data_IF_369769519916
#
_entry.id   IF_369769519916
#
_cell.length_a   1.000
_cell.length_b   1.000
_cell.length_c   1.000
_cell.angle_alpha   90.00
_cell.angle_beta   90.00
_cell.angle_gamma   90.00
#
_symmetry.space_group_name_H-M   'P 1'
#
loop_
_entity.id
_entity.type
_entity.pdbx_description
1 polymer ?
#
# COMPACT_ATOMS: atom_id res chain seq x y z
N UNK A 1 29.41 30.77 20.31
CA UNK A 1 28.36 31.07 19.43
C UNK A 1 27.64 29.68 19.63
N UNK A 2 26.70 29.27 20.00
CA UNK A 2 25.74 28.54 20.49
C UNK A 2 25.18 27.35 19.36
N UNK A 3 25.65 26.08 19.01
CA UNK A 3 25.30 25.36 18.06
C UNK A 3 23.23 25.23 18.00
N UNK A 4 23.06 26.28 17.02
CA UNK A 4 21.47 26.35 16.94
C UNK A 4 20.49 25.19 16.50
N UNK A 5 19.71 24.97 17.60
CA UNK A 5 18.69 24.36 17.00
C UNK A 5 18.42 24.05 15.55
N UNK A 6 18.08 23.18 14.72
CA UNK A 6 17.74 23.24 13.15
C UNK A 6 16.25 24.16 12.99
N UNK A 7 15.98 24.79 11.82
CA UNK A 7 14.63 25.41 11.60
C UNK A 7 13.71 24.25 11.05
N UNK A 8 12.60 24.26 11.45
CA UNK A 8 11.36 23.60 11.01
C UNK A 8 11.62 22.66 9.90
N UNK A 9 11.28 21.19 10.06
CA UNK A 9 11.45 20.57 8.61
C UNK A 9 12.95 19.97 7.90
N UNK A 10 13.52 20.30 9.07
CA UNK A 10 15.36 19.69 9.09
C UNK A 10 15.48 18.13 9.55
N UNK A 11 15.87 16.88 9.32
CA UNK A 11 16.15 15.93 10.10
C UNK A 11 17.54 15.79 10.49
N UNK A 12 17.69 15.36 11.55
CA UNK A 12 18.80 15.07 12.59
C UNK A 12 19.51 14.34 12.18
N UNK A 13 20.40 14.05 11.44
CA UNK A 13 21.84 12.94 11.19
C UNK A 13 22.73 13.08 12.61
N UNK A 14 22.93 12.05 13.58
CA UNK A 14 23.45 12.53 13.98
C UNK A 14 24.64 11.73 13.93
N UNK A 15 25.67 13.25 14.30
CA UNK A 15 26.89 11.98 13.14
C UNK A 15 27.92 11.74 14.43
N UNK A 16 27.36 11.59 15.64
CA UNK A 16 28.62 11.44 16.93
C UNK A 16 29.06 9.92 17.32
N UNK A 17 28.65 8.83 16.08
CA UNK A 17 28.84 7.49 16.02
C UNK A 17 29.13 7.21 14.50
N UNK A 18 30.91 6.91 14.42
CA UNK A 18 30.99 5.88 13.46
C UNK A 18 30.40 4.23 13.62
N UNK A 19 29.89 3.58 12.79
CA UNK A 19 29.07 2.87 12.81
C UNK A 19 28.18 1.77 13.61
N UNK A 20 27.32 1.79 13.09
CA UNK A 20 26.15 1.28 13.66
C UNK A 20 24.55 1.33 12.98
N UNK A 21 24.50 0.89 11.77
CA UNK A 21 22.82 0.99 11.84
C UNK A 21 21.83 0.11 12.82
N UNK A 22 20.94 0.62 13.38
CA UNK A 22 20.22 0.44 14.70
C UNK A 22 18.94 1.09 14.21
N UNK A 23 18.29 0.36 13.16
CA UNK A 23 16.76 0.46 12.98
C UNK A 23 16.16 0.53 14.56
N UNK A 24 15.23 2.07 14.48
CA UNK A 24 14.80 2.68 15.47
C UNK A 24 13.29 3.00 14.73
N UNK A 25 12.30 1.40 14.84
CA UNK A 25 10.86 1.49 14.74
C UNK A 25 9.68 2.56 15.79
N UNK A 26 9.58 3.14 15.36
CA UNK A 26 8.36 4.16 16.02
C UNK A 26 7.29 3.28 16.84
N UNK A 27 7.37 3.02 18.20
CA UNK A 27 6.89 2.19 19.39
C UNK A 27 6.14 3.42 19.88
N UNK A 28 4.31 3.63 19.60
CA UNK A 28 3.23 4.52 19.81
C UNK A 28 3.33 4.19 21.38
N UNK A 29 3.54 5.45 22.22
CA UNK A 29 3.28 5.78 23.17
C UNK A 29 1.69 5.73 23.81
N UNK A 30 1.02 5.04 24.48
CA UNK A 30 -0.02 5.32 25.69
C UNK A 30 -0.05 4.52 26.70
N UNK A 31 -0.61 5.79 27.43
CA UNK A 31 -0.43 5.74 28.97
C UNK A 31 -1.29 4.77 30.01
N UNK A 32 -0.71 4.43 30.86
CA UNK A 32 -1.61 4.28 31.96
C UNK A 32 -0.97 3.70 32.90
N UNK A 33 -0.32 4.56 34.28
CA UNK A 33 -0.09 4.47 35.92
C UNK A 33 -0.57 3.04 35.91
N UNK A 34 0.22 2.88 37.56
CA UNK A 34 -0.51 2.31 39.11
C UNK A 34 0.04 1.13 39.33
N UNK A 35 0.58 0.52 40.84
CA UNK A 35 0.53 -0.23 41.12
C UNK A 35 1.43 -1.08 41.17
N UNK A 36 2.79 -0.70 41.94
CA UNK A 36 3.18 -0.90 43.66
C UNK A 36 3.22 -2.38 43.90
N UNK A 37 4.58 -2.22 44.61
CA UNK A 37 4.92 -3.32 45.43
C UNK A 37 5.12 -4.89 45.39
N UNK A 38 6.43 -5.31 45.92
CA UNK A 38 6.56 -6.46 47.00
C UNK A 38 6.99 -7.79 45.92
N UNK A 39 7.99 -7.63 46.22
CA UNK A 39 8.92 -8.91 46.57
C UNK A 39 10.32 -9.20 46.12
N UNK A 40 11.72 -9.08 46.85
CA UNK A 40 12.28 -9.20 47.63
C UNK A 40 12.46 -10.65 47.53
N UNK A 41 13.59 -11.57 47.21
CA UNK A 41 14.26 -12.56 47.30
C UNK A 41 15.66 -12.56 46.84
N UNK A 42 17.05 -12.30 46.99
CA UNK A 42 17.81 -12.72 47.75
C UNK A 42 18.16 -14.22 47.37
N UNK A 43 19.56 -14.39 46.62
CA UNK A 43 20.56 -15.29 47.05
C UNK A 43 21.75 -15.31 46.33
N UNK A 44 22.58 -15.15 47.10
CA UNK A 44 24.21 -15.59 46.73
C UNK A 44 24.29 -16.61 46.36
N UNK A 45 25.28 -17.53 45.29
CA UNK A 45 25.86 -18.35 45.79
C UNK A 45 27.26 -18.51 44.94
N UNK A 46 28.10 -17.85 45.56
CA UNK A 46 29.87 -18.23 45.20
C UNK A 46 29.80 -19.34 44.98
N UNK A 47 30.84 -19.34 43.66
CA UNK A 47 31.90 -20.41 43.86
C UNK A 47 33.82 -20.27 43.54
N UNK A 48 34.19 -20.61 44.49
CA UNK A 48 35.47 -20.24 44.96
C UNK A 48 36.23 -21.54 44.41
N UNK A 49 37.13 -21.31 43.40
CA UNK A 49 38.25 -22.49 42.74
C UNK A 49 39.50 -22.82 43.94
N UNK A 50 39.74 -24.18 43.32
CA UNK A 50 40.34 -25.19 44.02
C UNK A 50 41.74 -24.95 44.42
N UNK A 51 42.33 -23.78 43.77
CA UNK A 51 43.44 -23.44 43.59
C UNK A 51 43.97 -22.47 44.64
N UNK A 52 44.52 -22.47 45.85
CA UNK A 52 44.60 -21.60 46.90
C UNK A 52 46.03 -21.02 46.87
N UNK A 53 45.91 -20.04 46.20
CA UNK A 53 46.84 -18.49 46.08
C UNK A 53 46.05 -17.58 46.87
N UNK A 54 46.54 -16.51 47.49
CA UNK A 54 45.45 -15.10 47.45
C UNK A 54 47.12 -14.76 47.56
N UNK A 55 46.83 -13.53 47.00
CA UNK A 55 48.15 -12.12 46.81
C UNK A 55 46.78 -11.21 46.13
N UNK A 56 46.64 -10.27 47.62
CA UNK A 56 46.57 -8.74 47.93
C UNK A 56 48.06 -8.17 47.39
N UNK A 57 48.37 -7.16 46.73
CA UNK A 57 48.67 -6.29 47.34
C UNK A 57 47.86 -4.71 47.17
N UNK A 58 48.17 -4.38 48.47
CA UNK A 58 47.83 -3.26 48.62
C UNK A 58 48.78 -2.18 47.82
N UNK A 59 48.86 -0.92 47.06
CA UNK A 59 49.15 0.46 48.09
C UNK A 59 49.13 1.18 46.21
N UNK A 60 49.06 2.70 47.48
CA UNK A 60 49.48 3.92 47.47
C UNK A 60 49.12 4.59 45.95
N UNK A 61 47.76 5.03 45.86
CA UNK A 61 48.02 6.97 45.24
C UNK A 61 49.11 7.04 44.95
N UNK A 62 50.33 7.08 44.25
CA UNK A 62 51.28 8.38 43.60
C UNK A 62 50.86 9.27 43.00
N UNK A 63 50.69 10.51 43.37
CA UNK A 63 50.60 11.65 42.50
C UNK A 63 51.76 12.43 41.95
N UNK A 64 51.81 11.90 40.41
CA UNK A 64 53.25 12.39 40.10
C UNK A 64 53.12 13.41 39.39
N UNK A 65 53.09 14.66 39.75
CA UNK A 65 52.90 15.79 38.96
C UNK A 65 54.25 16.30 37.50
N UNK A 66 53.31 15.60 36.64
CA UNK A 66 54.39 15.63 35.32
C UNK A 66 54.75 17.36 35.00
N UNK A 67 55.39 17.81 34.78
CA UNK A 67 55.90 19.37 34.52
C UNK A 67 55.95 18.49 32.75
N UNK A 68 54.98 19.12 32.31
CA UNK A 68 54.73 19.55 30.61
C UNK A 68 56.02 20.30 30.17
N UNK A 69 56.67 19.88 29.44
CA UNK A 69 57.67 20.54 28.45
C UNK A 69 57.22 21.06 27.16
N UNK A 70 57.18 22.11 26.68
CA UNK A 70 56.78 22.88 25.68
C UNK A 70 57.83 22.30 24.80
N UNK A 71 57.34 21.52 23.87
CA UNK A 71 58.22 20.38 23.40
C UNK A 71 57.55 19.61 21.75
N UNK A 72 56.35 19.03 22.05
CA UNK A 72 55.85 18.04 20.96
C UNK A 72 54.33 18.44 20.50
N UNK A 73 54.87 19.23 19.73
CA UNK A 73 53.43 19.31 18.79
C UNK A 73 53.41 18.12 17.93
N UNK A 74 52.57 17.30 18.13
CA UNK A 74 51.98 16.09 17.06
C UNK A 74 51.51 16.30 15.37
N UNK A 75 51.94 15.98 14.74
CA UNK A 75 51.46 16.61 13.32
C UNK A 75 50.02 16.59 12.69
N UNK A 76 49.20 15.65 13.59
CA UNK A 76 48.45 15.21 13.21
C UNK A 76 47.29 15.63 14.15
N UNK A 77 47.00 16.79 14.26
CA UNK A 77 45.47 17.84 14.85
C UNK A 77 45.42 19.04 14.01
N UNK A 78 45.45 19.15 12.78
CA UNK A 78 44.73 19.78 11.86
C UNK A 78 43.39 18.45 10.87
N UNK A 79 42.97 18.01 11.12
CA UNK A 79 41.81 17.54 10.81
C UNK A 79 40.37 18.26 11.16
N UNK A 80 40.30 19.22 10.52
CA UNK A 80 39.14 20.02 11.09
C UNK A 80 37.81 19.49 10.50
N UNK A 81 37.40 19.45 12.09
CA UNK A 81 35.75 18.38 11.14
C UNK A 81 35.27 18.85 10.73
N UNK A 82 34.93 17.72 9.32
CA UNK A 82 34.27 18.26 8.43
C UNK A 82 32.70 18.86 8.96
N UNK A 83 32.98 19.83 8.07
CA UNK A 83 31.49 20.74 8.56
C UNK A 83 30.14 19.71 7.97
N UNK A 84 29.32 19.66 8.75
CA UNK A 84 28.17 19.01 9.15
C UNK A 84 27.30 19.72 7.89
N UNK A 85 27.60 19.19 6.58
CA UNK A 85 26.91 19.56 5.39
C UNK A 85 25.32 19.44 5.46
N UNK A 86 24.60 20.68 6.43
CA UNK A 86 23.06 20.28 6.51
C UNK A 86 22.76 19.94 4.88
N UNK A 87 22.34 18.79 4.43
CA UNK A 87 21.76 18.73 3.32
C UNK A 87 20.36 18.29 3.63
N UNK A 88 20.02 19.63 3.51
CA UNK A 88 18.44 19.98 3.13
C UNK A 88 18.20 18.66 2.12
N UNK A 89 17.07 17.74 3.08
CA UNK A 89 16.35 16.63 1.97
C UNK A 89 15.19 17.69 1.85
N UNK A 90 14.87 18.40 1.05
CA UNK A 90 14.32 18.63 -0.19
C UNK A 90 13.40 17.08 -0.22
N UNK A 91 12.00 16.90 0.14
CA UNK A 91 11.93 16.02 -0.59
C UNK A 91 11.83 16.91 -2.09
N UNK A 92 12.44 16.64 -3.14
CA UNK A 92 12.15 17.16 -4.41
C UNK A 92 10.74 16.40 -4.79
N UNK A 93 10.06 16.87 -5.13
CA UNK A 93 8.52 16.26 -4.99
C UNK A 93 8.85 15.83 -6.55
N UNK A 94 9.51 14.69 -7.31
CA UNK A 94 9.38 14.53 -8.25
C UNK A 94 7.94 14.29 -9.09
N UNK A 95 7.56 15.37 -9.52
CA UNK A 95 6.36 15.52 -9.77
C UNK A 95 5.59 14.31 -10.47
N UNK A 96 6.65 13.04 -11.41
CA UNK A 96 6.64 12.48 -12.02
C UNK A 96 5.74 11.28 -11.10
N UNK A 97 6.33 11.22 -9.53
CA UNK A 97 6.06 9.74 -8.61
C UNK A 97 4.79 10.52 -8.13
N UNK A 98 4.76 11.58 -7.86
CA UNK A 98 3.39 12.12 -7.24
C UNK A 98 2.37 11.93 -8.19
N UNK A 99 2.24 12.04 -9.62
CA UNK A 99 1.61 11.64 -10.51
C UNK A 99 1.03 10.82 -10.50
N UNK A 100 2.12 9.40 -10.88
CA UNK A 100 1.90 7.96 -10.49
C UNK A 100 1.59 7.52 -9.80
N UNK A 101 1.70 8.14 -8.74
CA UNK A 101 0.68 7.45 -7.16
C UNK A 101 -0.33 7.97 -7.43
N UNK A 102 -1.31 9.36 -8.05
CA UNK A 102 -2.39 9.96 -7.98
C UNK A 102 -3.41 9.04 -9.20
N UNK A 103 -2.53 8.46 -10.67
CA UNK A 103 -2.56 7.84 -11.53
C UNK A 103 -3.34 6.28 -10.78
N UNK A 104 -2.24 5.83 -10.24
CA UNK A 104 -2.93 4.28 -9.44
C UNK A 104 -4.00 4.28 -8.40
N UNK A 105 -4.07 5.19 -7.67
CA UNK A 105 -4.78 5.46 -6.82
C UNK A 105 -6.23 5.87 -7.31
N UNK A 106 -6.29 6.46 -8.27
CA UNK A 106 -7.64 6.48 -9.46
C UNK A 106 -7.86 5.29 -10.09
N UNK A 107 -7.03 4.61 -10.44
CA UNK A 107 -7.10 3.40 -10.81
C UNK A 107 -7.81 1.81 -9.77
N UNK A 108 -7.24 2.18 -8.59
CA UNK A 108 -7.17 1.45 -7.37
C UNK A 108 -8.97 1.72 -7.34
N UNK A 109 -9.33 3.32 -6.97
CA UNK A 109 -10.71 3.79 -6.36
C UNK A 109 -11.88 2.75 -7.51
N UNK A 110 -11.56 3.25 -8.92
CA UNK A 110 -12.51 2.74 -10.37
C UNK A 110 -12.52 1.15 -10.37
N UNK A 111 -11.59 0.70 -10.03
CA UNK A 111 -11.33 -1.22 -9.98
C UNK A 111 -12.58 -1.59 -8.78
N UNK A 112 -11.92 -1.09 -7.59
CA UNK A 112 -12.92 -1.07 -6.85
C UNK A 112 -14.51 -0.94 -6.44
N UNK A 113 -14.51 0.42 -7.20
CA UNK A 113 -16.29 0.73 -7.05
C UNK A 113 -16.81 -0.20 -8.04
N UNK A 114 -16.45 -0.23 -9.09
CA UNK A 114 -16.54 -1.45 -10.64
C UNK A 114 -16.84 -3.08 -10.16
N UNK A 115 -15.81 -3.30 -9.37
CA UNK A 115 -15.80 -5.02 -9.08
C UNK A 115 -17.18 -4.98 -7.71
N UNK A 116 -16.96 -4.23 -6.67
CA UNK A 116 -18.41 -4.15 -6.02
C UNK A 116 -19.49 -4.25 -6.49
N UNK A 117 -19.97 -3.54 -7.24
CA UNK A 117 -20.84 -3.07 -8.00
C UNK A 117 -21.27 -4.55 -8.85
N UNK A 118 -20.24 -4.80 -9.83
CA UNK A 118 -20.66 -6.25 -10.36
C UNK A 118 -20.55 -7.21 -9.33
N UNK A 119 -19.76 -7.58 -8.51
CA UNK A 119 -19.70 -8.65 -7.24
C UNK A 119 -21.41 -8.32 -6.72
N UNK A 120 -21.82 -7.31 -6.27
CA UNK A 120 -23.60 -7.05 -5.91
C UNK A 120 -24.50 -7.53 -7.03
N UNK A 121 -23.75 -7.59 -8.46
CA UNK A 121 -25.04 -8.04 -9.00
C UNK A 121 -25.35 -9.65 -9.99
N UNK A 122 -24.05 -10.23 -9.54
CA UNK A 122 -23.94 -11.38 -9.80
C UNK A 122 -24.13 -12.05 -8.52
N UNK A 123 -23.74 -11.76 -6.75
CA UNK A 123 -24.46 -12.17 -5.96
C UNK A 123 -25.72 -12.17 -5.44
N UNK A 124 -26.80 -10.75 -5.53
CA UNK A 124 -28.00 -10.93 -5.09
C UNK A 124 -28.84 -9.95 -6.05
N UNK A 125 -28.65 -9.23 -6.93
CA UNK A 125 -29.34 -8.84 -7.82
C UNK A 125 -29.91 -9.35 -8.85
N UNK A 126 -29.17 -10.41 -9.39
CA UNK A 126 -29.73 -11.21 -10.45
C UNK A 126 -30.19 -12.56 -9.81
N UNK A 127 -30.27 -12.83 -8.77
CA UNK A 127 -30.54 -13.95 -8.05
C UNK A 127 -31.98 -13.73 -7.44
N UNK A 128 -32.73 -12.30 -6.82
CA UNK A 128 -33.73 -11.59 -7.06
C UNK A 128 -34.06 -11.35 -8.15
N UNK A 129 -33.93 -10.71 -8.84
CA UNK A 129 -34.47 -10.78 -10.66
C UNK A 129 -35.49 -12.16 -10.82
N UNK A 130 -34.28 -13.18 -10.49
CA UNK A 130 -34.39 -14.71 -10.84
C UNK A 130 -35.87 -14.80 -10.16
N UNK A 131 -36.42 -14.56 -9.08
CA UNK A 131 -37.50 -14.81 -8.31
C UNK A 131 -38.82 -14.18 -8.69
N UNK A 132 -38.65 -13.25 -9.47
CA UNK A 132 -39.84 -12.65 -10.00
C UNK A 132 -40.61 -12.89 -11.37
N UNK A 133 -41.91 -12.71 -11.28
CA UNK A 133 -42.36 -13.10 -12.79
C UNK A 133 -41.36 -12.32 -13.75
N UNK A 134 -41.35 -13.73 -14.78
CA UNK A 134 -40.28 -12.94 -15.86
C UNK A 134 -40.50 -11.41 -16.63
N UNK A 135 -42.20 -10.86 -16.91
CA UNK A 135 -42.53 -9.82 -17.41
C UNK A 135 -41.60 -8.53 -16.12
N UNK A 136 -41.79 -8.75 -15.25
CA UNK A 136 -41.87 -7.94 -14.05
C UNK A 136 -40.35 -7.95 -14.02
N UNK A 137 -39.24 -8.64 -13.95
CA UNK A 137 -38.07 -9.16 -14.30
C UNK A 137 -37.19 -8.47 -15.20
N UNK A 138 -37.90 -8.34 -16.33
CA UNK A 138 -37.05 -8.11 -17.33
C UNK A 138 -37.69 -6.43 -17.55
N UNK A 139 -38.31 -6.13 -17.14
CA UNK A 139 -38.95 -4.37 -17.09
C UNK A 139 -38.13 -4.07 -15.92
N UNK A 140 -37.71 -3.74 -14.84
CA UNK A 140 -36.67 -3.68 -14.18
C UNK A 140 -35.20 -4.02 -14.52
N UNK A 141 -34.99 -4.89 -15.26
CA UNK A 141 -33.55 -4.69 -15.79
C UNK A 141 -33.15 -4.12 -16.13
N UNK A 142 -34.13 -4.13 -17.53
CA UNK A 142 -33.92 -3.03 -18.69
C UNK A 142 -33.90 -1.33 -18.16
N UNK A 143 -35.04 -1.01 -17.19
CA UNK A 143 -34.86 0.12 -16.11
C UNK A 143 -33.36 -0.06 -15.83
N UNK A 144 -32.84 -1.12 -14.93
CA UNK A 144 -31.38 -1.15 -14.79
C UNK A 144 -30.18 -0.70 -15.72
N UNK A 145 -30.60 -1.40 -16.81
CA UNK A 145 -29.61 -1.10 -18.08
C UNK A 145 -29.42 0.36 -18.28
N UNK A 146 -31.09 0.76 -18.44
CA UNK A 146 -30.87 2.19 -19.33
C UNK A 146 -30.22 3.47 -18.42
N UNK A 147 -30.60 2.88 -16.88
CA UNK A 147 -29.60 3.88 -16.06
C UNK A 147 -28.29 3.77 -15.32
N UNK A 148 -27.63 2.48 -16.01
CA UNK A 148 -26.18 2.01 -15.28
C UNK A 148 -25.40 2.96 -15.84
N UNK A 149 -25.54 2.94 -17.86
CA UNK A 149 -24.68 3.99 -17.90
C UNK A 149 -24.57 4.93 -17.77
N UNK A 150 -24.85 5.93 -16.45
CA UNK A 150 -24.68 7.31 -15.65
C UNK A 150 -22.84 7.47 -16.24
N UNK A 151 -22.64 8.99 -16.23
CA UNK A 151 -21.16 9.54 -16.11
C UNK A 151 -20.58 9.27 -14.85
N UNK A 152 -20.57 8.49 -13.43
CA UNK A 152 -19.95 8.49 -12.84
C UNK A 152 -19.63 7.13 -12.74
N UNK A 153 -20.45 5.83 -13.00
CA UNK A 153 -20.12 4.05 -13.21
C UNK A 153 -19.04 4.17 -14.22
N UNK A 154 -19.38 5.09 -15.79
CA UNK A 154 -18.87 4.92 -16.59
C UNK A 154 -17.26 5.56 -16.87
N UNK A 155 -17.34 6.43 -15.82
CA UNK A 155 -15.85 6.89 -15.75
C UNK A 155 -15.21 5.81 -14.67
N UNK A 156 -15.62 5.63 -13.28
CA UNK A 156 -14.91 4.35 -12.52
C UNK A 156 -14.62 2.99 -13.47
N UNK A 157 -15.31 2.35 -14.38
CA UNK A 157 -14.91 1.61 -15.63
C UNK A 157 -13.71 1.84 -16.59
N UNK A 158 -14.18 2.87 -16.68
CA UNK A 158 -13.40 3.51 -17.57
C UNK A 158 -11.97 3.89 -17.57
N UNK A 159 -11.76 4.60 -16.26
CA UNK A 159 -11.16 5.17 -15.49
C UNK A 159 -10.17 4.35 -14.91
N UNK A 160 -10.44 3.05 -14.32
CA UNK A 160 -9.55 2.23 -13.74
C UNK A 160 -8.65 1.43 -14.31
N UNK A 161 -8.37 1.49 -15.79
CA UNK A 161 -7.39 0.48 -16.79
C UNK A 161 -7.23 1.92 -17.63
N UNK A 162 -7.99 3.03 -17.95
CA UNK A 162 -6.83 4.32 -18.40
C UNK A 162 -5.80 5.33 -17.87
N UNK A 163 -6.58 5.40 -16.61
CA UNK A 163 -5.77 5.97 -15.74
C UNK A 163 -3.82 5.70 -15.60
N UNK A 164 -4.26 4.12 -15.67
CA UNK A 164 -3.00 3.58 -15.47
C UNK A 164 -2.08 3.22 -16.78
N UNK A 165 -2.63 3.27 -17.44
CA UNK A 165 -2.42 3.09 -18.64
C UNK A 165 -0.80 3.51 -19.32
N UNK A 166 -0.52 5.36 -19.17
CA UNK A 166 0.67 5.42 -19.49
C UNK A 166 1.65 5.08 -18.65
N UNK A 167 1.73 4.82 -17.39
CA UNK A 167 2.78 4.20 -15.86
C UNK A 167 2.61 2.79 -16.74
N UNK A 168 2.00 1.90 -16.85
CA UNK A 168 1.54 0.77 -17.24
C UNK A 168 2.91 0.72 -18.67
N UNK A 169 2.59 1.50 -19.60
CA UNK A 169 3.52 1.53 -20.97
C UNK A 169 5.03 1.94 -20.49
N UNK A 170 5.19 2.98 -19.81
CA UNK A 170 6.52 3.06 -19.12
C UNK A 170 7.13 2.10 -18.30
N UNK A 171 6.59 1.29 -17.57
CA UNK A 171 6.88 -0.09 -17.04
C UNK A 171 7.26 -1.52 -17.75
N UNK A 172 7.03 -1.06 -18.97
CA UNK A 172 7.04 -2.73 -20.00
C UNK A 172 8.77 -3.03 -19.80
N UNK A 173 9.20 -2.14 -20.07
CA UNK A 173 11.32 -2.49 -19.81
C UNK A 173 11.43 -3.14 -18.05
N UNK A 174 10.36 -2.96 -17.11
CA UNK A 174 11.17 -3.38 -15.96
C UNK A 174 10.25 -4.46 -15.40
N UNK A 175 10.00 -4.92 -16.43
CA UNK A 175 9.46 -6.81 -15.23
C UNK A 175 10.06 -7.55 -14.97
N UNK A 176 11.36 -7.00 -15.12
CA UNK A 176 12.71 -7.84 -13.66
C UNK A 176 11.60 -7.36 -12.32
N UNK A 177 11.47 -5.93 -11.75
CA UNK A 177 10.91 -5.64 -10.98
C UNK A 177 9.18 -6.35 -10.39
N UNK A 178 8.38 -6.50 -9.36
CA UNK A 178 7.73 -6.83 -8.93
C UNK A 178 6.92 -5.83 -8.92
N UNK A 179 6.67 -4.78 -8.66
CA UNK A 179 5.93 -3.86 -8.69
C UNK A 179 5.39 -3.55 -10.27
N UNK A 180 6.47 -3.17 -11.07
CA UNK A 180 5.91 -3.54 -13.02
C UNK A 180 5.08 -4.34 -13.17
N UNK A 181 5.33 -5.66 -12.56
CA UNK A 181 3.97 -6.70 -13.17
C UNK A 181 2.74 -6.41 -12.01
N UNK A 182 2.76 -6.26 -11.06
CA UNK A 182 1.57 -5.91 -10.87
C UNK A 182 0.52 -5.14 -10.80
N UNK A 183 1.59 -3.89 -11.07
CA UNK A 183 0.83 -3.01 -12.11
C UNK A 183 0.64 -3.05 -13.88
N UNK A 184 1.03 -3.37 -14.30
CA UNK A 184 0.18 -4.17 -15.84
C UNK A 184 -0.32 -5.34 -15.50
N UNK A 185 -0.57 -5.95 -14.30
CA UNK A 185 -1.27 -6.81 -14.54
C UNK A 185 -2.83 -6.15 -13.92
N UNK A 186 -2.79 -4.88 -13.60
CA UNK A 186 -3.91 -4.44 -12.87
C UNK A 186 -4.71 -3.78 -13.96
N UNK A 187 -3.59 -2.44 -14.61
CA UNK A 187 -4.37 -2.22 -15.79
C UNK A 187 -4.77 -3.09 -16.76
N UNK A 188 -4.00 -4.44 -17.39
CA UNK A 188 -4.71 -5.40 -17.85
C UNK A 188 -5.81 -5.92 -17.26
N UNK A 189 -6.16 -6.06 -16.69
CA UNK A 189 -7.13 -6.81 -15.66
C UNK A 189 -8.67 -5.86 -15.73
N UNK A 190 -8.35 -4.72 -15.76
CA UNK A 190 -9.19 -3.60 -16.04
C UNK A 190 -9.90 -3.76 -16.84
N UNK A 191 -8.47 -3.66 -18.11
CA UNK A 191 -9.20 -3.37 -19.34
C UNK A 191 -9.61 -4.39 -19.53
N UNK A 192 -9.36 -6.04 -19.59
CA UNK A 192 -10.26 -6.83 -19.83
C UNK A 192 -11.76 -6.77 -19.04
N UNK A 193 -12.18 -6.61 -17.90
CA UNK A 193 -13.45 -6.20 -17.03
C UNK A 193 -14.08 -4.85 -18.44
N UNK A 194 -13.17 -4.52 -19.06
CA UNK A 194 -13.83 -3.36 -19.75
C UNK A 194 -14.06 -3.74 -21.49
N UNK A 195 -13.37 -4.91 -21.67
CA UNK A 195 -13.97 -5.28 -22.73
C UNK A 195 -14.81 -6.65 -22.65
N UNK A 196 -14.97 -7.25 -21.33
CA UNK A 196 -16.17 -8.26 -21.67
C UNK A 196 -17.48 -7.16 -21.11
N UNK A 197 -17.45 -5.45 -20.77
CA UNK A 197 -18.55 -4.99 -20.80
C UNK A 197 -18.73 -4.76 -22.07
N UNK A 198 -18.30 -4.43 -22.95
CA UNK A 198 -18.44 -3.86 -24.49
C UNK A 198 -18.33 -4.76 -25.18
N UNK A 199 -18.06 -6.02 -25.59
CA UNK A 199 -18.24 -7.08 -26.21
C UNK A 199 -18.88 -8.27 -25.94
N UNK A 200 -19.61 -8.59 -24.45
CA UNK A 200 -20.64 -9.34 -23.58
C UNK A 200 -21.95 -8.54 -23.00
N UNK A 201 -21.82 -7.81 -21.89
CA UNK A 201 -23.12 -7.13 -21.28
C UNK A 201 -23.63 -5.71 -21.77
N UNK A 202 -23.29 -5.34 -22.83
CA UNK A 202 -23.73 -4.34 -23.50
C UNK A 202 -24.50 -4.37 -24.39
N UNK A 203 -24.35 -5.71 -25.52
CA UNK A 203 -24.97 -6.40 -26.21
C UNK A 203 -26.50 -6.93 -26.03
N UNK A 204 -25.90 -7.71 -25.16
CA UNK A 204 -27.03 -8.40 -24.33
C UNK A 204 -28.28 -7.99 -23.26
N UNK A 205 -27.30 -6.42 -22.93
CA UNK A 205 -28.51 -5.32 -22.68
C UNK A 205 -29.05 -4.75 -23.51
N UNK A 206 -28.75 -4.69 -24.76
CA UNK A 206 -29.33 -3.98 -25.97
C UNK A 206 -29.81 -4.66 -26.34
N UNK A 207 -29.95 -6.30 -26.58
CA UNK A 207 -30.73 -7.12 -26.99
C UNK A 207 -31.95 -6.86 -26.05
N UNK A 208 -32.06 -7.42 -25.12
CA UNK A 208 -32.98 -7.79 -23.93
C UNK A 208 -34.05 -6.16 -24.07
N UNK A 209 -33.21 -5.04 -24.26
CA UNK A 209 -34.09 -3.53 -24.36
C UNK A 209 -34.75 -3.71 -25.55
N UNK A 210 -34.63 -4.50 -26.68
CA UNK A 210 -35.64 -4.32 -27.67
C UNK A 210 -36.94 -5.12 -27.15
N UNK A 211 -37.35 -6.35 -26.57
CA UNK A 211 -38.38 -6.80 -26.45
C UNK A 211 -39.16 -6.51 -25.20
N UNK A 212 -40.29 -6.32 -25.96
CA UNK A 212 -42.28 -5.77 -25.07
C UNK A 212 -41.70 -7.29 -23.82
N UNK A 213 -41.43 -6.31 -22.52
CA UNK A 213 -41.50 -7.46 -20.89
C UNK A 213 -42.48 -8.59 -20.97
N UNK A 214 -43.99 -7.88 -21.75
CA UNK A 214 -44.84 -9.19 -21.85
C UNK A 214 -44.77 -9.41 -23.00
N UNK A 215 -44.09 -9.99 -23.83
CA UNK A 215 -44.25 -10.83 -24.77
C UNK A 215 -43.70 -12.26 -24.45
N UNK A 216 -44.70 -13.23 -25.26
CA UNK A 216 -44.08 -14.71 -25.24
C UNK A 216 -42.10 -14.65 -25.31
N UNK A 217 -42.17 -13.94 -26.18
CA UNK A 217 -40.37 -13.90 -26.71
C UNK A 217 -39.38 -13.50 -25.33
N UNK A 218 -39.92 -12.34 -25.20
CA UNK A 218 -39.10 -12.18 -23.92
C UNK A 218 -38.81 -13.00 -22.71
N UNK A 219 -40.26 -13.24 -22.14
CA UNK A 219 -40.79 -14.40 -20.97
C UNK A 219 -39.30 -15.72 -21.52
N UNK A 220 -39.59 -16.55 -22.83
CA UNK A 220 -38.70 -17.47 -23.41
C UNK A 220 -37.30 -16.93 -23.16
N UNK A 221 -36.44 -15.89 -23.08
CA UNK A 221 -35.48 -15.21 -23.42
C UNK A 221 -34.61 -15.13 -22.12
N UNK A 222 -35.43 -14.52 -21.30
CA UNK A 222 -35.03 -14.43 -19.49
C UNK A 222 -34.39 -15.17 -18.92
N UNK A 223 -34.82 -16.51 -19.31
CA UNK A 223 -33.93 -17.31 -18.39
C UNK A 223 -32.02 -17.82 -18.78
N UNK A 224 -31.71 -17.49 -20.00
CA UNK A 224 -30.80 -17.29 -20.91
C UNK A 224 -29.97 -16.32 -20.56
N UNK A 225 -30.70 -14.81 -20.48
CA UNK A 225 -30.04 -13.71 -20.35
C UNK A 225 -29.63 -13.95 -18.57
N UNK A 226 -30.30 -14.22 -17.96
CA UNK A 226 -30.05 -14.29 -16.80
C UNK A 226 -29.06 -14.79 -16.21
N UNK A 227 -28.70 -16.26 -17.18
CA UNK A 227 -27.55 -17.17 -16.87
C UNK A 227 -26.34 -16.65 -17.87
N UNK A 228 -26.21 -16.50 -19.01
CA UNK A 228 -25.53 -15.90 -19.40
C UNK A 228 -24.59 -14.37 -19.25
N UNK A 229 -25.62 -13.13 -18.46
CA UNK A 229 -25.17 -12.04 -18.63
C UNK A 229 -24.56 -12.42 -16.82
N UNK A 230 -24.92 -13.12 -15.99
CA UNK A 230 -24.46 -13.21 -14.98
C UNK A 230 -23.03 -13.87 -14.85
N UNK A 231 -22.71 -15.09 -15.65
CA UNK A 231 -21.25 -15.81 -15.88
C UNK A 231 -20.42 -14.37 -16.08
N UNK A 232 -21.02 -13.77 -17.57
CA UNK A 232 -20.20 -12.54 -17.82
C UNK A 232 -19.69 -11.47 -16.72
N UNK A 233 -21.05 -10.99 -16.01
CA UNK A 233 -20.82 -10.04 -15.25
C UNK A 233 -19.67 -10.50 -13.99
N UNK A 234 -19.72 -12.00 -13.85
CA UNK A 234 -19.00 -12.31 -12.68
C UNK A 234 -17.39 -12.09 -12.97
N UNK A 235 -17.31 -12.76 -14.25
CA UNK A 235 -15.82 -12.53 -15.37
C UNK A 235 -15.49 -11.01 -14.97
N UNK A 236 -16.03 -9.92 -15.38
CA UNK A 236 -15.92 -8.49 -14.90
C UNK A 236 -15.78 -8.52 -13.25
N UNK A 237 -16.39 -9.00 -12.06
CA UNK A 237 -15.99 -8.71 -11.00
C UNK A 237 -15.11 -9.37 -10.61
N UNK A 238 -14.72 -10.27 -11.05
CA UNK A 238 -13.45 -11.42 -10.46
C UNK A 238 -12.10 -10.66 -11.53
N UNK A 239 -12.46 -9.86 -12.24
CA UNK A 239 -11.27 -8.84 -13.10
C UNK A 239 -10.99 -7.41 -12.28
N UNK A 240 -11.99 -6.63 -12.34
CA UNK A 240 -11.91 -5.25 -11.20
C UNK A 240 -11.50 -5.65 -10.02
N UNK A 241 -11.80 -6.95 -9.05
CA UNK A 241 -11.18 -6.75 -7.75
C UNK A 241 -9.92 -7.70 -7.96
N UNK A 242 -9.46 -8.32 -8.69
CA UNK A 242 -8.01 -8.57 -8.66
C UNK A 242 -7.30 -7.47 -9.14
N UNK A 243 -7.84 -6.53 -10.08
CA UNK A 243 -7.16 -5.30 -10.92
C UNK A 243 -6.81 -4.56 -9.61
N UNK A 244 -8.07 -3.99 -8.50
CA UNK A 244 -7.51 -2.99 -6.95
C UNK A 244 -6.61 -3.98 -6.45
N UNK A 245 -6.61 -5.49 -6.59
CA UNK A 245 -5.10 -6.15 -5.33
C UNK A 245 -4.06 -6.17 -5.79
N UNK A 246 -4.15 -6.29 -7.41
CA UNK A 246 -2.60 -5.74 -8.24
C UNK A 246 -2.25 -4.25 -7.67
N UNK A 247 -3.53 -3.23 -8.19
CA UNK A 247 -2.92 -1.54 -7.68
C UNK A 247 -2.35 -1.93 -6.45
N UNK A 248 -2.92 -2.34 -5.33
CA UNK A 248 -3.13 -2.19 -4.28
C UNK A 248 -1.40 -2.94 -3.52
N UNK A 249 -1.22 -4.04 -4.02
CA UNK A 249 0.13 -4.43 -4.19
C UNK A 249 1.31 -3.50 -4.94
N UNK A 250 0.93 -3.29 -5.72
CA UNK A 250 2.21 -2.72 -6.61
C UNK A 250 2.47 -1.08 -5.28
N UNK A 251 1.56 -0.19 -4.47
CA UNK A 251 1.55 0.62 -3.35
C UNK A 251 2.21 0.07 -2.73
N UNK A 252 2.38 -0.91 -2.44
CA UNK A 252 3.09 -1.82 -1.02
C UNK A 252 4.54 -1.84 -1.38
N UNK A 253 4.75 -2.17 -2.61
CA UNK A 253 5.86 -2.29 -3.37
C UNK A 253 6.60 -1.13 -3.65
N UNK A 254 6.26 0.25 -3.55
CA UNK A 254 6.55 1.57 -3.98
C UNK A 254 8.51 2.00 -2.75
#
# INVERSE_FOLDING_TARGET
>A
MHPGTPPAGWATIDCSVPGHLRDSGSRFSRDHSTAERRRTQRNDKAWRTRDGRRLFPSNQRRSSSRHLRAGDVDPETDRRPTPCRWQRRTREIDMSDDLQLVLVVAGLVGAAISGGAFFAFSNFVMRALSELPAPDAVSAMQSINRAAPNPLFVMAIVGAGLVGLPVAIAEVGNLGEAGARFLITGVGLSLLALAITMGLNVPKNNALDRLDPDSPSAVAYWPRYITSWTRANTLRAVASLASTASYALWLEGR
#
